data_IF_633485594978
#
_entry.id   IF_633485594978
#
_cell.length_a   1.000
_cell.length_b   1.000
_cell.length_c   1.000
_cell.angle_alpha   90.00
_cell.angle_beta   90.00
_cell.angle_gamma   90.00
#
_symmetry.space_group_name_H-M   'P 1'
#
loop_
_entity.id
_entity.type
_entity.pdbx_description
1 polymer ?
#
# COMPACT_ATOMS: atom_id res chain seq x y z
N UNK A 1 -2.05 21.09 -3.34
CA UNK A 1 -3.30 20.56 -2.71
C UNK A 1 -3.80 19.24 -3.01
N UNK A 2 -3.52 18.71 -4.36
CA UNK A 2 -4.41 17.32 -4.77
C UNK A 2 -3.56 16.48 -4.74
N UNK A 3 -2.43 16.55 -4.83
CA UNK A 3 -1.51 15.10 -3.89
C UNK A 3 -1.53 14.93 -2.73
N UNK A 4 -1.53 16.29 -1.84
CA UNK A 4 -1.85 15.69 0.05
C UNK A 4 -3.23 14.95 0.61
N UNK A 5 -4.15 15.49 -0.20
CA UNK A 5 -5.62 15.22 0.09
C UNK A 5 -5.63 13.51 -0.58
N UNK A 6 -4.56 13.49 -1.54
CA UNK A 6 -4.62 11.68 -2.29
C UNK A 6 -3.83 11.04 -1.11
N UNK A 7 -2.59 11.44 -0.98
CA UNK A 7 -1.74 10.87 0.31
C UNK A 7 -2.85 10.59 1.53
N UNK A 8 -3.96 11.62 2.28
CA UNK A 8 -4.38 11.53 3.04
C UNK A 8 -5.51 9.72 2.84
N UNK A 9 -5.76 10.39 1.66
CA UNK A 9 -6.93 8.97 1.29
C UNK A 9 -6.36 7.63 0.98
N UNK A 10 -4.82 7.77 0.60
CA UNK A 10 -4.23 6.20 0.57
C UNK A 10 -3.90 6.06 1.87
N UNK A 11 -3.43 6.42 2.42
CA UNK A 11 -2.55 6.38 4.02
C UNK A 11 -3.84 5.62 5.27
N UNK A 12 -5.41 6.68 4.74
CA UNK A 12 -6.81 5.69 6.03
C UNK A 12 -6.53 4.33 5.23
N UNK A 13 -6.78 3.99 4.00
CA UNK A 13 -6.86 3.28 3.09
C UNK A 13 -6.15 2.11 3.35
N UNK A 14 -4.91 2.20 3.29
CA UNK A 14 -4.23 1.21 3.99
C UNK A 14 -3.96 1.04 5.77
N UNK A 15 -4.24 1.87 6.28
CA UNK A 15 -4.42 1.66 7.95
C UNK A 15 -5.40 1.02 8.43
N UNK A 16 -6.52 1.26 7.44
CA UNK A 16 -7.70 0.34 7.84
C UNK A 16 -7.91 -0.97 7.33
N UNK A 17 -7.10 -1.24 6.21
CA UNK A 17 -6.93 -3.04 6.28
C UNK A 17 -5.81 -3.56 7.24
N UNK A 18 -4.64 -3.02 7.14
CA UNK A 18 -4.01 -3.02 8.42
C UNK A 18 -4.33 -3.23 9.94
N UNK A 19 -5.19 -2.09 10.41
CA UNK A 19 -5.94 -2.17 11.96
C UNK A 19 -6.90 -3.47 11.30
N UNK A 20 -8.15 -3.72 10.47
CA UNK A 20 -8.51 -4.96 10.69
C UNK A 20 -7.65 -6.34 10.68
N UNK A 21 -7.00 -6.39 9.46
CA UNK A 21 -6.24 -7.45 9.39
C UNK A 21 -5.54 -7.82 10.49
N UNK A 22 -4.76 -7.12 10.90
CA UNK A 22 -3.69 -7.15 11.73
C UNK A 22 -3.60 -7.21 13.02
N UNK A 23 -4.28 -6.09 13.72
CA UNK A 23 -4.62 -5.44 15.15
C UNK A 23 -6.38 -6.28 15.34
N UNK A 24 -7.24 -6.25 14.66
CA UNK A 24 -8.33 -7.19 14.34
C UNK A 24 -8.38 -8.64 14.28
N UNK A 25 -7.48 -9.00 13.71
CA UNK A 25 -8.23 -10.86 13.23
C UNK A 25 -6.77 -10.81 14.07
N UNK A 26 -5.38 -10.98 13.60
CA UNK A 26 -3.97 -11.26 14.35
C UNK A 26 -3.42 -10.97 15.20
N UNK A 27 -4.18 -10.04 16.42
CA UNK A 27 -3.91 -9.62 17.58
C UNK A 27 -2.45 -8.85 17.53
N UNK A 28 -2.20 -8.67 16.32
CA UNK A 28 -1.05 -7.86 16.31
C UNK A 28 -0.99 -5.99 17.17
N UNK A 29 0.01 -5.61 17.64
CA UNK A 29 -0.42 -4.36 18.52
C UNK A 29 -1.02 -3.06 17.87
N UNK A 30 -1.77 -2.79 17.97
CA UNK A 30 -1.94 -1.22 17.09
C UNK A 30 -0.97 -0.52 16.60
N UNK A 31 0.23 -0.29 17.69
CA UNK A 31 1.29 0.67 17.55
C UNK A 31 1.92 0.23 16.10
N UNK A 32 2.42 -0.98 16.08
CA UNK A 32 2.98 -1.92 15.22
C UNK A 32 2.40 -1.95 13.53
N UNK A 33 1.20 -2.00 13.74
CA UNK A 33 -0.08 -1.87 12.53
C UNK A 33 0.43 -0.86 12.19
N UNK A 34 0.40 0.20 12.88
CA UNK A 34 0.44 1.99 12.52
C UNK A 34 1.74 1.99 11.65
N UNK A 35 2.52 1.81 12.57
CA UNK A 35 4.34 1.84 12.68
C UNK A 35 4.65 1.21 10.83
N UNK A 36 3.94 -0.02 10.98
CA UNK A 36 4.41 -0.70 9.28
C UNK A 36 3.76 0.03 8.39
N UNK A 37 2.30 0.33 8.73
CA UNK A 37 1.82 1.21 7.69
C UNK A 37 1.90 2.24 7.24
N UNK A 38 2.45 3.21 7.82
CA UNK A 38 3.17 4.23 7.33
C UNK A 38 4.62 4.27 7.26
N UNK A 39 5.23 3.11 7.11
CA UNK A 39 6.53 3.02 6.44
C UNK A 39 5.62 2.41 5.01
N UNK A 40 4.89 1.60 4.69
CA UNK A 40 4.29 1.16 3.43
C UNK A 40 3.69 2.29 3.09
N UNK A 41 2.71 3.37 3.24
CA UNK A 41 2.24 4.23 2.98
C UNK A 41 3.52 4.98 1.95
N UNK A 42 4.71 5.63 2.86
CA UNK A 42 5.57 6.58 2.52
C UNK A 42 6.41 5.84 0.84
N UNK A 43 6.62 4.21 1.16
CA UNK A 43 7.34 3.56 0.07
C UNK A 43 6.53 3.27 -1.12
N UNK A 44 5.00 3.17 -1.05
CA UNK A 44 4.63 2.42 -1.95
C UNK A 44 4.00 3.84 -2.64
N UNK A 45 3.90 5.06 -1.92
CA UNK A 45 3.60 6.18 -2.65
C UNK A 45 4.83 6.84 -3.46
N UNK A 46 5.97 6.84 -3.11
CA UNK A 46 7.13 7.02 -3.99
C UNK A 46 7.19 6.22 -5.14
N UNK A 47 7.37 4.70 -4.95
CA UNK A 47 7.76 4.17 -6.23
C UNK A 47 6.84 3.85 -6.84
N UNK A 48 5.65 3.76 -6.73
CA UNK A 48 4.27 3.11 -7.53
C UNK A 48 3.71 4.18 -7.80
N UNK A 49 3.42 4.91 -7.10
CA UNK A 49 1.99 6.64 -7.50
C UNK A 49 2.72 7.14 -8.48
N UNK A 50 4.03 7.77 -8.18
CA UNK A 50 5.01 8.97 -8.32
C UNK A 50 6.23 8.45 -9.46
N UNK A 51 6.04 7.09 -9.63
CA UNK A 51 7.50 6.27 -10.48
C UNK A 51 6.58 5.34 -11.45
N UNK A 52 6.27 4.32 -11.22
CA UNK A 52 5.26 3.16 -12.08
C UNK A 52 4.41 3.80 -12.55
N UNK A 53 2.99 4.10 -11.70
CA UNK A 53 1.85 4.33 -12.80
C UNK A 53 1.99 5.82 -13.81
N UNK A 54 2.74 6.29 -13.62
CA UNK A 54 2.83 7.52 -14.56
C UNK A 54 3.12 7.03 -15.81
N UNK A 55 5.03 6.09 -15.76
CA UNK A 55 5.31 5.10 -16.90
C UNK A 55 4.91 4.14 -17.40
N UNK A 56 4.65 2.94 -16.69
CA UNK A 56 4.38 1.78 -16.99
C UNK A 56 2.43 1.63 -17.28
N UNK A 57 1.98 2.14 -15.97
CA UNK A 57 0.16 1.97 -15.82
C UNK A 57 0.04 0.98 -14.53
N UNK A 58 -1.28 1.63 -14.27
CA UNK A 58 -1.85 0.90 -13.03
C UNK A 58 -1.46 -0.91 -12.72
N UNK A 59 -1.68 -1.68 -13.52
CA UNK A 59 -1.88 -3.02 -13.46
C UNK A 59 -0.17 -3.24 -12.62
N UNK A 60 1.05 -2.91 -13.33
CA UNK A 60 2.63 -2.74 -13.03
C UNK A 60 2.32 -1.84 -11.87
N UNK A 61 2.38 -0.94 -11.43
CA UNK A 61 2.06 -0.19 -10.33
C UNK A 61 1.46 -1.21 -8.81
N UNK A 62 -0.02 -1.40 -9.44
CA UNK A 62 -0.07 -2.49 -8.73
C UNK A 62 0.30 -3.66 -8.08
N UNK A 63 1.24 -4.32 -9.18
CA UNK A 63 1.93 -5.77 -8.26
C UNK A 63 3.14 -4.88 -7.53
N UNK A 64 3.72 -4.27 -8.27
CA UNK A 64 4.66 -3.01 -7.43
C UNK A 64 4.66 -2.78 -6.15
N UNK A 65 3.28 -2.82 -5.55
CA UNK A 65 2.88 -2.01 -4.13
C UNK A 65 2.41 -3.08 -3.58
N UNK A 66 2.08 -4.16 -3.85
CA UNK A 66 1.42 -5.74 -3.54
C UNK A 66 2.73 -6.16 -2.97
N UNK A 67 3.89 -5.98 -3.55
CA UNK A 67 5.02 -6.87 -3.45
C UNK A 67 5.96 -5.98 -2.46
N UNK A 68 5.94 -5.06 -2.71
CA UNK A 68 6.61 -4.37 -1.89
C UNK A 68 6.26 -4.17 -0.30
N UNK A 69 4.38 -3.94 -0.03
CA UNK A 69 3.66 -4.04 1.33
C UNK A 69 4.22 -5.41 1.15
N UNK A 70 4.44 -6.83 0.93
CA UNK A 70 4.33 -7.57 1.04
C UNK A 70 5.90 -8.19 1.72
N UNK A 71 6.89 -7.65 1.41
CA UNK A 71 8.34 -7.53 1.45
C UNK A 71 8.30 -6.58 2.68
N UNK A 72 7.69 -5.21 2.91
CA UNK A 72 7.87 -4.33 3.96
C UNK A 72 7.18 -5.50 5.61
N UNK A 73 6.14 -5.90 5.40
CA UNK A 73 5.90 -6.79 6.18
C UNK A 73 6.20 -7.94 6.52
N UNK A 74 6.79 -8.59 5.97
CA UNK A 74 7.50 -9.74 6.14
C UNK A 74 8.86 -9.36 6.81
N UNK A 75 9.41 -8.54 6.46
CA UNK A 75 10.08 -7.92 7.38
C UNK A 75 10.01 -7.09 8.44
N UNK A 76 9.26 -6.32 8.96
CA UNK A 76 9.11 -5.55 9.98
C UNK A 76 8.23 -6.79 10.71
N UNK A 77 7.29 -6.91 10.54
CA UNK A 77 6.84 -8.48 11.46
C UNK A 77 7.66 -9.34 12.07
N UNK A 78 8.65 -9.99 11.11
CA UNK A 78 9.90 -10.67 11.59
C UNK A 78 10.75 -10.07 12.58
N UNK A 79 11.36 -8.95 12.09
CA UNK A 79 11.78 -7.87 13.09
C UNK A 79 11.10 -8.16 14.57
N UNK A 80 9.56 -7.71 14.64
CA UNK A 80 9.11 -7.30 16.21
C UNK A 80 8.80 -8.71 16.58
N UNK A 81 8.95 -10.00 15.77
CA UNK A 81 9.01 -10.61 16.12
C UNK A 81 7.70 -11.75 16.32
N UNK A 82 6.85 -11.55 15.43
CA UNK A 82 5.35 -11.87 15.06
C UNK A 82 5.57 -13.37 14.21
N UNK A 83 6.14 -14.16 14.24
CA UNK A 83 6.30 -15.67 13.66
C UNK A 83 5.32 -16.12 13.06
N UNK A 84 3.97 -16.56 14.41
CA UNK A 84 3.22 -16.66 14.00
C UNK A 84 2.65 -16.78 12.79
N UNK A 85 2.07 -17.43 12.33
CA UNK A 85 1.58 -17.61 11.20
C UNK A 85 1.68 -15.99 9.96
N UNK A 86 3.28 -15.86 9.99
CA UNK A 86 3.74 -15.22 9.52
C UNK A 86 3.28 -15.16 7.77
N UNK A 87 2.81 -16.22 7.08
CA UNK A 87 2.49 -16.14 5.73
C UNK A 87 0.89 -15.06 5.75
N UNK A 88 -0.07 -15.74 6.37
CA UNK A 88 -1.11 -14.73 6.64
C UNK A 88 -1.88 -13.43 7.35
N UNK A 89 -0.37 -12.87 7.61
CA UNK A 89 -0.15 -11.91 8.28
C UNK A 89 0.53 -10.86 7.26
N UNK A 90 1.32 -11.40 6.41
CA UNK A 90 1.75 -11.07 5.05
C UNK A 90 1.25 -10.99 3.97
N UNK A 91 0.51 -11.99 3.57
CA UNK A 91 -0.07 -12.35 1.97
C UNK A 91 -1.48 -11.77 2.36
N UNK A 92 -2.59 -11.85 3.56
CA UNK A 92 -3.75 -11.27 3.27
C UNK A 92 -3.57 -9.89 3.15
N UNK A 93 -2.79 -8.68 4.07
CA UNK A 93 -2.62 -7.54 3.84
C UNK A 93 -2.68 -7.66 2.69
N UNK A 94 -1.23 -7.94 2.13
CA UNK A 94 -0.58 -7.01 0.83
C UNK A 94 -1.57 -7.93 -0.35
N UNK A 95 -2.52 -8.64 -0.46
CA UNK A 95 -3.49 -8.83 -1.18
C UNK A 95 -4.31 -7.78 -1.49
N UNK A 96 -4.68 -7.61 -0.12
CA UNK A 96 -6.18 -6.94 0.01
C UNK A 96 -5.67 -4.91 0.01
N UNK A 97 -4.14 -5.08 -0.09
CA UNK A 97 -3.88 -3.47 -0.30
C UNK A 97 -3.48 -3.32 -1.87
N UNK A 98 -2.88 -4.40 -2.72
CA UNK A 98 -2.73 -4.51 -3.58
C UNK A 98 -4.59 -4.04 -4.96
N UNK A 99 -5.51 -5.02 -4.30
CA UNK A 99 -6.78 -4.59 -4.84
C UNK A 99 -7.44 -2.94 -4.66
N UNK A 100 -6.80 -2.66 -3.07
CA UNK A 100 -7.71 -1.68 -2.75
C UNK A 100 -6.80 0.26 -3.65
N UNK A 101 -5.15 -0.27 -3.89
CA UNK A 101 -4.30 0.02 -4.81
C UNK A 101 -4.93 0.36 -6.01
N UNK A 102 -5.27 -0.68 -6.65
CA UNK A 102 -5.70 -0.58 -8.36
C UNK A 102 -6.66 0.26 -8.37
N UNK A 103 -7.93 0.48 -7.35
CA UNK A 103 -8.91 1.22 -7.64
C UNK A 103 -8.46 2.52 -7.30
N UNK A 104 -7.81 2.66 -6.22
CA UNK A 104 -7.06 4.52 -5.97
C UNK A 104 -6.41 4.63 -7.01
N UNK A 105 -5.01 3.79 -8.11
CA UNK A 105 -4.80 4.40 -8.97
C UNK A 105 -5.69 4.95 -10.64
N UNK A 106 -7.15 4.14 -10.45
CA UNK A 106 -7.91 4.61 -11.44
C UNK A 106 -8.19 5.78 -11.05
N UNK A 107 -8.75 6.09 -9.79
CA UNK A 107 -9.28 7.57 -9.38
C UNK A 107 -8.21 8.66 -9.56
N UNK A 108 -6.92 8.28 -8.86
CA UNK A 108 -6.20 9.22 -9.13
C UNK A 108 -5.97 9.40 -10.70
N UNK A 109 -5.76 8.56 -11.21
CA UNK A 109 -5.33 9.02 -12.80
C UNK A 109 -7.13 9.63 -13.49
N UNK A 110 -8.00 9.84 -13.18
CA UNK A 110 -9.18 10.22 -13.51
C UNK A 110 -9.03 11.68 -12.85
N UNK A 111 -8.82 11.19 -11.58
CA UNK A 111 -8.77 13.17 -11.08
C UNK A 111 -7.84 14.01 -11.60
N UNK A 112 -6.90 13.53 -12.40
CA UNK A 112 -5.70 13.99 -13.05
C UNK A 112 -4.89 14.70 -11.88
N UNK A 113 -4.54 13.66 -11.17
CA UNK A 113 -3.65 13.88 -9.66
C UNK A 113 -2.31 13.39 -10.19
N UNK A 114 -2.21 12.25 -10.95
CA UNK A 114 -0.97 12.05 -11.58
C UNK A 114 -1.11 12.16 -12.43
N UNK A 115 -0.23 12.81 -13.56
CA UNK A 115 -0.15 12.92 -15.32
C UNK A 115 0.05 11.16 -16.00
N UNK A 116 -0.77 11.23 -16.75
CA UNK A 116 -0.66 9.70 -17.71
C UNK A 116 0.62 9.82 -18.74
N UNK A 117 1.83 9.46 -18.35
CA UNK A 117 2.72 10.04 -19.44
C UNK A 117 2.70 9.33 -20.59
N UNK A 118 1.98 7.78 -20.28
CA UNK A 118 2.11 7.13 -21.88
C UNK A 118 0.64 8.28 -22.95
N UNK A 119 -0.31 8.83 -22.61
CA UNK A 119 -0.98 9.84 -23.42
C UNK A 119 -0.36 10.45 -24.20
N UNK A 120 1.38 11.13 -23.10
CA UNK A 120 1.62 11.99 -24.27
C UNK A 120 2.74 11.78 -25.46
N UNK A 121 2.94 10.82 -25.63
CA UNK A 121 3.35 10.27 -26.64
C UNK A 121 2.87 9.63 -27.62
#
# INVERSE_FOLDING_TARGET
MKHLKALVVKALMIWAILWIVLSGIYDVSFMDSTIVGVIIVVMIYVLGDLVILRKIGNIAATIADAGAAALILWLYLTYMDYTNDIWMLVLIPAVLIGVAEWFFHIWLLKADIVPDERKMK
#
